data_IF_208695932368
#
_entry.id   IF_208695932368
#
_cell.length_a   1.000
_cell.length_b   1.000
_cell.length_c   1.000
_cell.angle_alpha   90.00
_cell.angle_beta   90.00
_cell.angle_gamma   90.00
#
_symmetry.space_group_name_H-M   'P 1'
#
loop_
_entity.id
_entity.type
_entity.pdbx_description
1 polymer ?
#
# COMPACT_ATOMS: atom_id res chain seq x y z
N UNK A 1 2.05 17.13 -20.92
CA UNK A 1 1.17 16.60 -20.13
C UNK A 1 2.08 16.22 -18.77
N UNK A 2 1.44 16.56 -17.66
CA UNK A 2 1.71 16.37 -16.28
C UNK A 2 1.74 14.86 -15.90
N UNK A 3 2.69 14.00 -15.91
CA UNK A 3 2.17 13.05 -15.71
C UNK A 3 1.93 12.56 -14.16
N UNK A 4 0.50 12.42 -14.11
CA UNK A 4 -0.23 12.34 -12.89
C UNK A 4 0.46 11.23 -12.07
N UNK A 5 1.59 11.45 -11.90
CA UNK A 5 2.01 11.07 -10.60
C UNK A 5 1.15 10.30 -9.39
N UNK A 6 0.88 9.02 -9.25
CA UNK A 6 0.26 8.75 -8.22
C UNK A 6 0.95 8.83 -7.11
N UNK A 7 0.55 9.77 -6.10
CA UNK A 7 1.07 9.61 -4.52
C UNK A 7 0.65 8.30 -3.51
N UNK A 8 1.80 8.37 -2.59
CA UNK A 8 1.50 7.40 -1.70
C UNK A 8 -0.45 7.04 -1.01
N UNK A 9 -0.54 8.17 -0.84
CA UNK A 9 -1.84 8.43 -0.65
C UNK A 9 -2.84 8.09 -1.79
N UNK A 10 -2.95 8.35 -2.91
CA UNK A 10 -3.71 8.19 -3.79
C UNK A 10 -3.82 6.05 -4.20
N UNK A 11 -2.47 5.71 -3.99
CA UNK A 11 -2.18 3.84 -3.97
C UNK A 11 -2.94 3.52 -2.86
N UNK A 12 -2.97 3.90 -1.60
CA UNK A 12 -3.10 3.53 -0.16
C UNK A 12 -4.81 3.93 -0.49
N UNK A 13 -5.41 4.53 -0.86
CA UNK A 13 -6.65 4.87 -0.68
C UNK A 13 -7.18 3.82 -2.04
N UNK A 14 -6.80 3.25 -3.01
CA UNK A 14 -6.94 1.86 -4.03
C UNK A 14 -6.86 0.55 -3.16
N UNK A 15 -6.09 0.29 -2.10
CA UNK A 15 -5.46 -1.10 -1.79
C UNK A 15 -6.75 -0.46 -0.18
N UNK A 16 -6.89 0.45 0.31
CA UNK A 16 -7.83 0.23 1.81
C UNK A 16 -9.39 -0.23 1.09
N UNK A 17 -9.61 -0.21 0.11
CA UNK A 17 -10.94 -1.03 -0.45
C UNK A 17 -10.68 -2.19 -0.59
N UNK A 18 -9.51 -2.92 -0.19
CA UNK A 18 -9.17 -4.49 -0.03
C UNK A 18 -9.41 -4.40 1.69
N UNK A 19 -10.04 -5.84 1.61
CA UNK A 19 -10.17 -6.01 3.25
C UNK A 19 -9.28 -7.69 3.58
N UNK A 20 -9.23 -8.02 2.66
CA UNK A 20 -8.10 -9.50 3.09
C UNK A 20 -6.40 -9.14 2.63
N UNK A 21 -5.58 -9.71 3.11
CA UNK A 21 -4.10 -9.76 2.79
C UNK A 21 -4.64 -10.21 1.26
N UNK A 22 -4.59 -11.72 0.90
CA UNK A 22 -4.54 -12.48 -0.26
C UNK A 22 -4.98 -11.40 -1.31
N UNK A 23 -6.31 -11.08 -1.23
CA UNK A 23 -6.58 -10.35 -2.65
C UNK A 23 -5.87 -8.88 -2.35
N UNK A 24 -5.16 -8.46 -1.33
CA UNK A 24 -4.17 -7.45 -1.40
C UNK A 24 -2.77 -7.61 -2.34
N UNK A 25 -1.99 -8.89 -2.66
CA UNK A 25 -1.28 -9.16 -2.76
C UNK A 25 -1.76 -9.41 -4.32
N UNK A 26 -2.52 -9.76 -4.33
CA UNK A 26 -3.32 -9.70 -5.66
C UNK A 26 -3.34 -8.88 -6.49
N UNK A 27 -3.41 -7.22 -5.99
CA UNK A 27 -3.66 -6.55 -6.29
C UNK A 27 -2.23 -5.71 -6.19
N UNK A 28 -1.21 -6.03 -5.67
CA UNK A 28 -0.24 -5.62 -5.59
C UNK A 28 1.27 -6.04 -6.76
N UNK A 29 0.55 -7.54 -6.72
CA UNK A 29 1.43 -8.56 -8.25
C UNK A 29 0.88 -7.72 -9.34
N UNK A 30 -0.16 -7.56 -9.64
CA UNK A 30 -0.99 -6.83 -11.03
C UNK A 30 -0.11 -5.54 -11.23
N UNK A 31 -0.30 -4.65 -10.02
CA UNK A 31 0.39 -3.41 -10.52
C UNK A 31 1.73 -3.58 -10.59
N UNK A 32 2.59 -4.71 -9.82
CA UNK A 32 4.10 -4.32 -9.83
C UNK A 32 4.38 -5.17 -11.03
N UNK A 33 3.83 -5.67 -11.58
CA UNK A 33 3.69 -6.00 -13.33
C UNK A 33 3.21 -5.00 -14.45
N UNK A 34 2.51 -4.03 -14.30
CA UNK A 34 2.12 -3.16 -14.67
C UNK A 34 2.70 -1.71 -14.93
N UNK A 35 3.20 -1.55 -13.85
CA UNK A 35 3.72 -0.27 -13.63
C UNK A 35 5.55 0.03 -14.12
N UNK A 36 5.26 0.94 -14.89
CA UNK A 36 7.17 0.83 -15.58
C UNK A 36 7.56 2.21 -15.03
N UNK A 37 6.91 3.49 -14.09
CA UNK A 37 7.52 4.36 -13.90
C UNK A 37 8.34 3.96 -12.09
N UNK A 38 9.45 4.12 -12.16
CA UNK A 38 9.98 4.13 -10.61
C UNK A 38 9.51 5.08 -9.48
N UNK A 39 9.13 6.21 -9.60
CA UNK A 39 7.98 6.51 -9.06
C UNK A 39 6.86 6.52 -8.26
N UNK A 40 6.29 5.60 -9.59
CA UNK A 40 5.07 4.62 -8.91
C UNK A 40 4.99 3.78 -8.56
N UNK A 41 6.20 2.69 -8.86
CA UNK A 41 6.42 1.22 -8.20
C UNK A 41 6.91 1.71 -6.53
N UNK A 42 7.74 3.01 -7.10
CA UNK A 42 8.43 3.15 -5.11
C UNK A 42 6.64 3.52 -4.06
N UNK A 43 5.84 4.43 -4.87
CA UNK A 43 4.47 5.22 -4.12
C UNK A 43 3.63 3.57 -4.12
N UNK A 44 3.48 2.86 -4.55
CA UNK A 44 2.61 1.71 -4.65
C UNK A 44 3.26 0.64 -3.35
N UNK A 45 4.64 0.43 -3.53
CA UNK A 45 4.92 -0.17 -2.77
C UNK A 45 4.99 0.19 -1.51
N UNK A 46 4.88 1.59 -0.75
CA UNK A 46 5.09 2.30 0.11
C UNK A 46 3.24 1.87 0.86
N UNK A 47 2.52 2.14 -0.44
CA UNK A 47 1.10 2.18 0.07
C UNK A 47 0.80 0.64 0.57
N UNK A 48 1.24 0.15 -0.18
CA UNK A 48 0.92 -1.36 -0.38
C UNK A 48 1.55 -2.21 1.20
N UNK A 49 2.66 -1.88 1.48
CA UNK A 49 3.43 -1.83 3.31
C UNK A 49 2.49 -1.52 4.18
N UNK A 50 1.95 0.10 4.01
CA UNK A 50 1.29 0.34 4.91
C UNK A 50 0.04 -0.53 5.18
N UNK A 51 -0.80 -1.14 4.27
CA UNK A 51 -2.34 -1.46 3.74
C UNK A 51 -1.92 -2.71 4.82
N UNK A 52 -0.39 -3.66 4.34
CA UNK A 52 -0.12 -4.50 5.37
C UNK A 52 -0.39 -4.54 6.76
N UNK A 53 0.29 -3.52 7.14
CA UNK A 53 0.40 -3.08 8.81
C UNK A 53 -1.08 -2.47 8.61
N UNK A 54 -1.83 -1.85 8.45
CA UNK A 54 -3.17 -1.54 8.57
C UNK A 54 -3.98 -3.07 9.03
N UNK A 55 -4.32 -4.24 8.18
CA UNK A 55 -5.05 -5.35 8.24
C UNK A 55 -4.39 -5.92 9.56
N UNK A 56 -2.48 -5.98 9.14
CA UNK A 56 -2.29 -7.24 10.40
C UNK A 56 -2.75 -6.31 12.17
N UNK A 57 -3.03 -5.08 12.06
CA UNK A 57 -3.47 -4.03 13.44
C UNK A 57 -5.10 -4.28 13.62
N UNK A 58 -5.81 -5.87 12.33
CA UNK A 58 -7.00 -6.08 13.22
C UNK A 58 -8.02 -4.86 12.22
N UNK A 59 -7.22 -4.27 10.99
CA UNK A 59 -7.91 -3.27 10.04
C UNK A 59 -7.91 -1.96 10.41
N UNK A 60 -7.09 -1.70 11.71
CA UNK A 60 -7.16 0.15 12.08
C UNK A 60 -6.67 0.57 10.77
N UNK A 61 -7.00 2.17 10.81
CA UNK A 61 -6.58 2.49 9.87
C UNK A 61 -5.17 4.08 10.78
N UNK A 62 -4.27 4.16 9.54
CA UNK A 62 -3.45 5.10 9.95
C UNK A 62 -2.88 6.18 8.86
N UNK A 63 -2.30 7.42 9.83
CA UNK A 63 -1.90 8.34 9.00
C UNK A 63 -0.87 7.68 8.23
N UNK A 64 -0.15 8.28 6.78
CA UNK A 64 0.83 7.85 6.52
C UNK A 64 2.07 8.11 6.98
N UNK A 65 3.21 7.29 7.28
CA UNK A 65 3.95 7.40 7.87
C UNK A 65 3.72 7.59 9.59
N UNK A 66 2.78 7.37 9.76
CA UNK A 66 2.34 6.90 11.19
C UNK A 66 1.68 5.68 11.84
N UNK A 67 2.43 4.50 11.31
CA UNK A 67 1.80 3.06 11.16
C UNK A 67 3.57 3.01 12.98
N UNK A 68 2.62 2.46 14.10
CA UNK A 68 3.66 2.42 15.15
C UNK A 68 4.41 1.27 15.08
N UNK A 69 5.89 1.40 15.20
CA UNK A 69 6.67 0.62 15.28
C UNK A 69 6.60 -0.99 15.39
N UNK A 70 5.74 -1.08 16.79
CA UNK A 70 5.04 -2.48 17.04
C UNK A 70 4.58 -3.42 16.04
N UNK A 71 3.76 -2.26 14.80
CA UNK A 71 2.66 -3.33 13.96
C UNK A 71 3.51 -3.59 13.22
N UNK A 72 4.77 -2.94 12.87
CA UNK A 72 5.53 -3.47 11.79
C UNK A 72 5.85 -4.61 11.98
N UNK A 73 6.25 -5.59 13.00
CA UNK A 73 6.52 -6.78 13.62
C UNK A 73 6.12 -7.86 12.95
N UNK A 74 4.75 -7.46 12.70
CA UNK A 74 3.41 -8.30 11.96
C UNK A 74 3.66 -8.65 10.96
N UNK A 75 3.94 -7.33 10.26
CA UNK A 75 4.29 -7.34 8.57
C UNK A 75 5.04 -8.30 8.28
N UNK A 76 4.53 -9.39 7.36
CA UNK A 76 5.28 -10.53 6.81
C UNK A 76 5.92 -9.64 5.51
#
# INVERSE_FOLDING_TARGET
MDQLYMTVQDYLLKFRKISSLESLEKLFDHLNYTLTDDMDIVNMYRAADHRRAELVSGGRLFDVGQVPQSVWRYVQ
#
